data_IF_490181814551
#
_entry.id   IF_490181814551
#
_cell.length_a   1.000
_cell.length_b   1.000
_cell.length_c   1.000
_cell.angle_alpha   90.00
_cell.angle_beta   90.00
_cell.angle_gamma   90.00
#
_symmetry.space_group_name_H-M   'P 1'
#
loop_
_entity.id
_entity.type
_entity.pdbx_description
1 polymer ?
#
# COMPACT_ATOMS: atom_id res chain seq x y z
N UNK A 1 13.76 13.57 -16.61
CA UNK A 1 14.46 13.21 -15.45
C UNK A 1 15.00 12.09 -15.02
N UNK A 2 15.93 11.42 -14.80
CA UNK A 2 15.75 9.47 -14.22
C UNK A 2 15.45 9.65 -12.94
N UNK A 3 14.88 9.36 -12.51
CA UNK A 3 14.59 8.87 -11.00
C UNK A 3 14.85 7.42 -10.99
N UNK A 4 15.61 7.03 -9.90
CA UNK A 4 16.00 5.66 -9.42
C UNK A 4 14.49 4.63 -8.77
N UNK A 5 14.08 3.86 -9.26
CA UNK A 5 12.71 2.93 -8.53
C UNK A 5 13.33 1.95 -8.10
N UNK A 6 12.15 1.47 -7.01
CA UNK A 6 12.75 0.22 -6.94
C UNK A 6 11.38 -0.66 -7.26
N UNK A 7 11.87 -2.04 -7.63
CA UNK A 7 10.98 -2.96 -8.41
C UNK A 7 10.24 -3.71 -7.13
N UNK A 8 8.82 -4.11 -6.98
CA UNK A 8 8.50 -5.05 -5.98
C UNK A 8 8.29 -6.71 -7.10
N UNK A 9 8.82 -7.72 -6.33
CA UNK A 9 8.54 -9.33 -6.79
C UNK A 9 7.32 -9.29 -6.40
N UNK A 10 5.99 -10.06 -7.12
CA UNK A 10 4.98 -10.36 -6.55
C UNK A 10 4.92 -11.68 -6.13
N UNK A 11 4.47 -12.73 -5.04
CA UNK A 11 5.09 -14.01 -4.61
C UNK A 11 4.70 -15.13 -6.12
N UNK A 12 3.58 -14.64 -6.96
CA UNK A 12 3.66 -15.23 -8.68
C UNK A 12 5.19 -14.85 -9.50
N UNK A 13 5.65 -14.60 -8.61
CA UNK A 13 7.48 -14.07 -9.44
C UNK A 13 7.18 -12.98 -10.88
N UNK A 14 5.79 -12.32 -10.68
CA UNK A 14 5.84 -11.37 -11.47
C UNK A 14 6.14 -9.69 -10.96
N UNK A 15 6.94 -8.33 -11.33
CA UNK A 15 7.22 -7.63 -11.15
C UNK A 15 6.03 -6.65 -11.19
N UNK A 16 5.89 -5.80 -9.80
CA UNK A 16 4.35 -5.15 -9.73
C UNK A 16 5.07 -3.71 -10.44
N UNK A 17 3.60 -3.71 -11.59
CA UNK A 17 3.85 -2.70 -12.07
C UNK A 17 3.22 -1.55 -11.42
N UNK A 18 3.81 -0.39 -11.32
CA UNK A 18 3.00 0.89 -10.29
C UNK A 18 1.69 0.95 -10.86
N UNK A 19 0.67 1.07 -10.36
CA UNK A 19 -0.59 1.28 -10.84
C UNK A 19 -1.20 2.51 -10.26
N UNK A 20 -1.34 3.71 -10.83
CA UNK A 20 -1.36 5.39 -11.11
C UNK A 20 -2.95 5.63 -11.91
N UNK A 21 -3.75 6.53 -10.80
CA UNK A 21 -4.70 7.13 -11.08
C UNK A 21 -4.91 8.84 -10.92
N UNK A 22 -5.78 9.38 -12.31
CA UNK A 22 -5.81 10.56 -11.71
C UNK A 22 -7.01 10.61 -13.12
N UNK A 23 -8.00 11.55 -12.22
CA UNK A 23 -8.85 11.67 -13.02
C UNK A 23 -9.45 11.01 -14.03
N UNK A 24 -10.02 9.47 -13.07
CA UNK A 24 -10.33 8.71 -14.42
C UNK A 24 -9.21 7.94 -15.79
N UNK A 25 -7.77 8.58 -15.65
CA UNK A 25 -7.23 7.92 -16.36
C UNK A 25 -6.13 6.96 -15.30
N UNK A 26 -6.22 6.12 -15.95
CA UNK A 26 -5.20 5.17 -15.06
C UNK A 26 -4.18 4.45 -15.78
N UNK A 27 -3.01 4.55 -15.50
CA UNK A 27 -1.75 4.37 -15.92
C UNK A 27 -0.94 2.95 -14.89
N UNK A 28 -0.33 1.71 -15.70
CA UNK A 28 0.27 0.78 -14.67
C UNK A 28 1.99 0.93 -15.18
N UNK A 29 2.79 1.56 -14.90
CA UNK A 29 4.38 1.86 -14.71
C UNK A 29 5.00 0.78 -14.71
N UNK A 30 5.72 -0.03 -15.41
CA UNK A 30 6.99 -0.51 -15.21
C UNK A 30 7.99 0.14 -15.16
N UNK A 31 8.54 0.13 -13.54
CA UNK A 31 9.69 1.10 -13.56
C UNK A 31 10.74 0.19 -13.70
N UNK A 32 11.71 0.91 -14.61
CA UNK A 32 13.39 0.42 -14.50
C UNK A 32 13.63 0.53 -12.97
N UNK A 33 14.55 -0.15 -12.57
CA UNK A 33 15.55 -0.29 -11.39
C UNK A 33 16.16 -1.12 -11.08
N UNK A 34 17.53 -0.87 -10.23
CA UNK A 34 18.57 -1.66 -10.47
C UNK A 34 17.70 -3.16 -9.26
N UNK A 35 17.21 -1.93 -8.55
CA UNK A 35 16.90 -3.20 -6.81
C UNK A 35 15.72 -4.11 -6.95
N UNK A 36 15.80 -5.19 -7.18
CA UNK A 36 14.26 -5.63 -6.62
C UNK A 36 13.89 -6.54 -5.59
N UNK A 37 12.66 -6.08 -4.76
CA UNK A 37 12.65 -6.62 -3.75
C UNK A 37 11.36 -7.27 -3.66
N UNK A 38 11.26 -8.49 -2.56
CA UNK A 38 9.56 -8.91 -2.50
C UNK A 38 9.10 -9.02 -1.72
N UNK A 39 9.94 -8.10 -0.14
CA UNK A 39 9.27 -7.60 0.87
C UNK A 39 8.96 -6.27 0.73
N UNK A 40 7.94 -5.62 1.48
CA UNK A 40 7.58 -4.30 1.82
C UNK A 40 8.50 -3.62 2.48
N UNK A 41 8.73 -4.36 3.67
CA UNK A 41 9.34 -3.60 4.62
C UNK A 41 10.72 -3.46 4.34
N UNK A 42 11.34 -4.16 3.32
CA UNK A 42 12.66 -3.94 3.00
C UNK A 42 12.87 -2.69 1.83
N UNK A 43 11.57 -2.79 0.99
CA UNK A 43 11.49 -1.69 0.29
C UNK A 43 11.42 -0.30 0.98
N UNK A 44 10.71 -0.30 2.01
CA UNK A 44 10.91 1.06 3.03
C UNK A 44 12.15 1.37 3.72
N UNK A 45 12.98 0.20 4.12
CA UNK A 45 14.06 0.53 4.54
C UNK A 45 15.20 1.23 3.06
N UNK A 46 14.65 0.31 2.42
CA UNK A 46 15.51 0.89 1.43
C UNK A 46 15.47 2.34 0.52
N UNK A 47 14.26 2.77 0.69
CA UNK A 47 13.61 4.33 0.60
C UNK A 47 14.01 5.27 1.70
N UNK A 48 14.18 4.71 2.71
CA UNK A 48 14.86 5.52 4.28
C UNK A 48 16.28 5.63 4.04
N UNK A 49 16.84 4.63 3.67
CA UNK A 49 18.06 4.87 3.27
C UNK A 49 18.76 5.09 2.04
N UNK A 50 17.70 6.48 1.07
CA UNK A 50 18.16 7.03 -0.25
C UNK A 50 18.44 6.56 -1.38
N UNK A 51 18.10 4.87 -1.36
CA UNK A 51 18.58 4.15 -2.49
C UNK A 51 17.09 4.34 -3.59
N UNK A 52 16.18 4.96 -3.36
CA UNK A 52 15.44 5.39 -4.60
C UNK A 52 13.73 5.32 -4.47
N UNK A 53 13.30 5.58 -5.09
CA UNK A 53 11.52 5.95 -5.17
C UNK A 53 11.14 4.52 -4.86
N UNK A 54 9.47 3.88 -4.01
CA UNK A 54 8.82 3.03 -3.88
C UNK A 54 7.68 3.67 -3.99
N UNK A 55 7.28 2.47 -3.92
CA UNK A 55 5.31 2.36 -4.18
C UNK A 55 5.24 1.67 -2.73
N UNK A 56 4.76 2.39 -1.58
CA UNK A 56 4.37 1.37 -0.70
C UNK A 56 2.85 1.64 -0.46
N UNK A 57 2.53 0.60 0.90
CA UNK A 57 0.85 1.26 1.17
C UNK A 57 0.99 2.05 2.75
N UNK A 58 0.15 2.88 2.50
CA UNK A 58 0.58 4.62 2.91
C UNK A 58 0.30 4.12 4.48
N UNK A 59 -0.54 2.83 5.01
CA UNK A 59 -0.42 2.07 6.69
C UNK A 59 1.11 2.35 6.78
N UNK A 60 2.18 2.01 6.15
CA UNK A 60 3.19 1.08 6.46
C UNK A 60 4.67 2.14 6.29
N UNK A 61 4.37 3.40 6.37
CA UNK A 61 4.87 4.62 6.02
C UNK A 61 4.73 5.51 6.82
N UNK A 62 3.27 5.61 6.85
CA UNK A 62 2.59 7.09 7.73
C UNK A 62 3.90 7.73 8.42
N UNK A 63 4.00 7.10 9.47
CA UNK A 63 5.14 7.55 10.82
C UNK A 63 6.12 8.18 10.25
N UNK A 64 6.61 7.66 9.36
CA UNK A 64 7.67 8.29 7.58
C UNK A 64 7.56 9.15 7.66
N UNK A 65 6.68 9.52 7.00
CA UNK A 65 6.06 10.56 6.40
C UNK A 65 5.42 11.80 7.48
N UNK A 66 5.08 11.18 8.31
CA UNK A 66 4.81 12.38 9.48
C UNK A 66 5.98 12.81 10.19
N UNK A 67 7.19 12.32 10.23
CA UNK A 67 8.27 12.57 10.84
C UNK A 67 9.01 13.20 9.66
N UNK A 68 8.83 13.55 8.48
CA UNK A 68 9.75 14.04 7.36
C UNK A 68 10.81 13.36 6.79
N UNK A 69 10.73 12.38 7.45
CA UNK A 69 11.45 11.31 6.54
C UNK A 69 11.33 10.65 5.46
N UNK A 70 10.29 10.45 4.93
CA UNK A 70 9.60 10.46 3.46
C UNK A 70 8.57 11.15 3.02
N UNK A 71 8.55 11.27 1.79
CA UNK A 71 7.85 12.21 1.33
C UNK A 71 7.27 11.59 0.23
N UNK A 72 5.84 12.06 0.15
CA UNK A 72 4.96 11.64 -0.76
C UNK A 72 5.11 12.09 -2.28
N UNK A 73 5.31 11.94 -3.14
CA UNK A 73 5.58 12.08 -4.25
C UNK A 73 4.17 11.32 -5.42
N UNK A 74 3.85 12.36 -6.10
CA UNK A 74 2.80 11.81 -6.89
C UNK A 74 1.35 11.72 -6.34
N UNK A 75 1.14 12.42 -5.50
CA UNK A 75 -0.13 12.47 -4.87
C UNK A 75 -1.65 12.78 -5.50
N UNK A 76 -1.44 13.39 -6.49
CA UNK A 76 -2.35 13.68 -7.29
C UNK A 76 -2.87 12.58 -8.70
N UNK A 77 -2.33 11.29 -8.22
CA UNK A 77 -1.67 10.34 -9.06
C UNK A 77 -2.58 8.95 -8.51
N UNK A 78 -2.08 8.85 -6.97
CA UNK A 78 -2.36 8.35 -5.95
C UNK A 78 -3.68 8.33 -5.43
N UNK A 79 -4.74 8.54 -6.14
CA UNK A 79 -6.37 8.44 -4.85
C UNK A 79 -6.19 7.61 -4.10
N UNK A 80 -6.73 7.67 -2.52
CA UNK A 80 -6.92 7.09 -1.62
C UNK A 80 -7.77 5.53 -1.91
N UNK A 81 -7.06 4.96 -1.52
CA UNK A 81 -7.74 3.20 -2.09
C UNK A 81 -9.17 3.13 -1.17
N UNK A 82 -10.26 2.40 -1.79
CA UNK A 82 -11.24 1.50 -1.35
C UNK A 82 -10.82 1.31 0.31
N UNK A 83 -11.64 1.26 1.39
CA UNK A 83 -11.59 1.15 2.71
C UNK A 83 -11.34 -0.66 2.76
N UNK A 84 -10.75 -1.29 3.41
CA UNK A 84 -10.58 -2.59 3.53
C UNK A 84 -11.66 -3.45 3.84
N UNK A 85 -12.18 -4.46 3.38
CA UNK A 85 -13.26 -4.93 2.75
C UNK A 85 -13.14 -6.76 3.46
N UNK A 86 -14.21 -7.01 4.04
CA UNK A 86 -14.19 -7.65 4.88
C UNK A 86 -15.11 -9.13 3.41
N UNK A 87 -14.78 -10.09 2.92
CA UNK A 87 -15.18 -10.76 1.77
C UNK A 87 -15.61 -12.41 2.78
N UNK A 88 -16.93 -12.67 2.44
CA UNK A 88 -17.22 -13.61 3.04
C UNK A 88 -18.87 -14.43 2.07
N UNK A 89 -18.25 -15.72 1.14
CA UNK A 89 -19.04 -15.60 0.44
C UNK A 89 -20.87 -16.38 0.63
N UNK A 90 -20.81 -16.98 1.91
CA UNK A 90 -21.98 -18.13 2.59
C UNK A 90 -23.09 -16.93 3.06
N UNK A 91 -23.84 -16.19 2.44
CA UNK A 91 -24.82 -14.28 3.08
C UNK A 91 -25.84 -15.34 3.71
N UNK A 92 -25.86 -16.79 3.34
CA UNK A 92 -27.75 -16.70 4.09
C UNK A 92 -27.69 -17.36 5.95
N UNK A 93 -26.85 -17.87 6.23
CA UNK A 93 -26.85 -17.78 7.68
C UNK A 93 -25.60 -17.77 8.54
N UNK A 94 -24.94 -16.40 8.97
CA UNK A 94 -23.58 -16.13 9.48
C UNK A 94 -23.88 -16.68 11.01
N UNK A 95 -23.06 -16.93 12.01
CA UNK A 95 -23.48 -17.75 13.18
C UNK A 95 -23.27 -16.83 13.89
N UNK A 96 -23.39 -16.62 15.30
CA UNK A 96 -23.51 -15.68 16.47
C UNK A 96 -21.90 -15.28 16.37
N UNK A 97 -21.06 -16.51 16.55
CA UNK A 97 -19.52 -15.69 16.46
C UNK A 97 -19.14 -14.91 15.23
N UNK A 98 -19.37 -15.53 14.01
CA UNK A 98 -19.14 -14.47 13.07
C UNK A 98 -19.96 -13.20 13.12
N UNK A 99 -20.49 -12.82 13.36
CA UNK A 99 -21.53 -11.74 13.82
C UNK A 99 -20.55 -10.70 14.53
N UNK A 100 -20.29 -11.47 15.50
CA UNK A 100 -19.44 -10.83 16.73
C UNK A 100 -18.54 -10.77 16.61
N UNK A 101 -17.73 -11.55 15.70
CA UNK A 101 -16.03 -11.17 14.77
C UNK A 101 -16.65 -9.99 13.91
N UNK A 102 -17.29 -9.60 13.06
CA UNK A 102 -17.87 -8.94 11.65
C UNK A 102 -17.82 -7.30 12.86
N UNK A 103 -18.39 -7.24 13.71
CA UNK A 103 -18.69 -6.45 14.66
C UNK A 103 -17.64 -5.68 15.53
N UNK A 104 -16.47 -6.78 15.93
CA UNK A 104 -15.42 -6.01 16.63
C UNK A 104 -14.37 -6.15 15.23
N UNK A 105 -14.48 -6.26 14.14
CA UNK A 105 -13.50 -6.31 13.25
C UNK A 105 -13.75 -4.73 11.91
N UNK A 106 -15.07 -4.31 12.57
CA UNK A 106 -15.58 -3.01 11.88
C UNK A 106 -15.05 -1.96 12.85
N UNK A 107 -14.83 -2.06 14.34
CA UNK A 107 -13.92 -1.15 15.27
C UNK A 107 -13.01 -0.65 14.92
N UNK A 108 -13.28 0.65 14.87
CA UNK A 108 -12.00 1.79 14.56
C UNK A 108 -10.72 0.68 15.20
N UNK A 109 -9.67 0.11 14.79
CA UNK A 109 -8.50 0.18 15.52
C UNK A 109 -8.08 1.55 15.93
N UNK A 110 -8.04 1.92 17.16
CA UNK A 110 -8.42 3.04 17.69
C UNK A 110 -6.99 3.96 17.32
N UNK A 111 -7.53 4.95 16.15
CA UNK A 111 -6.12 6.29 16.23
C UNK A 111 -5.55 6.43 17.56
N UNK A 112 -4.20 6.01 17.00
CA UNK A 112 -3.25 6.83 18.16
C UNK A 112 -3.26 8.10 17.96
N UNK A 113 -3.38 8.41 19.50
CA UNK A 113 -4.51 9.63 19.99
C UNK A 113 -3.06 10.71 19.57
N UNK A 114 -3.64 12.04 18.89
CA UNK A 114 -2.71 13.40 19.27
C UNK A 114 -1.63 13.58 19.30
#
# INVERSE_FOLDING_TARGET
AHHVCLRVRLPNGAIYRWPFEKAGRSAHIDVEGVLTLDEASLARAAALASVGLTLAMESDVRDDIEAGRLVCVLEDWTPKLSPLSLYYPNRRNPTAAFKAFIDFARRPSGTAVA
#
